data_IF_571012902305
#
_entry.id   IF_571012902305
#
_cell.length_a   1.000
_cell.length_b   1.000
_cell.length_c   1.000
_cell.angle_alpha   90.00
_cell.angle_beta   90.00
_cell.angle_gamma   90.00
#
_symmetry.space_group_name_H-M   'P 1'
#
loop_
_entity.id
_entity.type
_entity.pdbx_description
1 polymer ?
#
# COMPACT_ATOMS: atom_id res chain seq x y z
N UNK A 1 16.37 34.77 -21.48
CA UNK A 1 16.23 33.98 -20.10
C UNK A 1 16.47 32.75 -20.21
N UNK A 2 17.89 32.02 -19.80
CA UNK A 2 18.41 30.84 -19.82
C UNK A 2 17.57 30.16 -18.62
N UNK A 3 16.82 28.79 -19.16
CA UNK A 3 15.96 28.05 -18.04
C UNK A 3 17.29 27.56 -17.44
N UNK A 4 17.40 27.87 -15.94
CA UNK A 4 18.75 26.99 -15.41
C UNK A 4 18.47 25.29 -15.48
N UNK A 5 19.08 24.38 -16.22
CA UNK A 5 19.43 23.19 -16.30
C UNK A 5 19.14 22.65 -15.18
N UNK A 6 18.07 21.87 -14.64
CA UNK A 6 17.89 22.02 -13.20
C UNK A 6 18.50 19.96 -13.76
N UNK A 7 19.53 19.23 -12.96
CA UNK A 7 19.73 17.88 -13.14
C UNK A 7 18.43 17.25 -12.91
N UNK A 8 18.28 16.09 -13.93
CA UNK A 8 17.32 15.04 -13.61
C UNK A 8 17.35 14.23 -12.72
N UNK A 9 18.80 14.15 -12.21
CA UNK A 9 19.02 13.31 -11.18
C UNK A 9 19.82 13.82 -10.02
N UNK A 10 20.19 14.39 -8.68
CA UNK A 10 20.93 14.78 -7.67
C UNK A 10 20.85 14.11 -6.94
N UNK A 11 22.27 12.75 -6.73
CA UNK A 11 22.55 12.26 -5.54
C UNK A 11 22.58 12.43 -3.93
N UNK A 12 23.22 13.59 -4.05
CA UNK A 12 23.58 14.58 -3.03
C UNK A 12 22.45 14.61 -1.50
N UNK A 13 21.48 14.83 -2.46
CA UNK A 13 19.89 15.26 -1.24
C UNK A 13 19.51 13.21 -0.34
N UNK A 14 20.30 12.26 -0.89
CA UNK A 14 20.00 11.09 -0.12
C UNK A 14 20.41 10.67 1.03
N UNK A 15 19.78 10.53 1.78
CA UNK A 15 20.15 9.97 3.11
C UNK A 15 19.79 8.65 3.64
N UNK A 16 20.93 7.90 3.70
CA UNK A 16 20.58 6.61 4.14
C UNK A 16 19.71 6.46 5.46
N UNK A 17 19.90 7.06 6.13
CA UNK A 17 19.37 7.14 7.53
C UNK A 17 18.38 7.03 7.38
N UNK A 18 17.72 8.33 6.86
CA UNK A 18 16.27 8.99 6.62
C UNK A 18 15.71 7.74 6.01
N UNK A 19 16.06 6.88 4.76
CA UNK A 19 15.35 6.09 4.18
C UNK A 19 15.34 4.72 5.14
N UNK A 20 16.16 4.52 5.68
CA UNK A 20 15.86 3.18 6.74
C UNK A 20 15.15 3.15 7.45
N UNK A 21 15.39 4.47 8.50
CA UNK A 21 13.99 4.35 9.51
C UNK A 21 12.24 4.83 8.35
N UNK A 22 12.07 5.67 7.94
CA UNK A 22 10.83 5.22 7.02
C UNK A 22 10.76 3.65 6.04
N UNK A 23 11.88 3.23 5.73
CA UNK A 23 11.60 1.49 5.80
C UNK A 23 11.22 1.01 6.71
N UNK A 24 11.65 0.88 8.18
CA UNK A 24 11.29 0.57 9.40
C UNK A 24 9.97 0.75 9.80
N UNK A 25 9.23 2.38 9.62
CA UNK A 25 8.50 2.67 10.10
C UNK A 25 6.87 1.95 9.00
N UNK A 26 7.03 2.41 7.72
CA UNK A 26 6.46 1.82 6.56
C UNK A 26 6.16 0.20 6.98
N UNK A 27 6.86 -0.47 7.29
CA UNK A 27 7.11 -1.87 7.43
C UNK A 27 6.17 -2.64 8.72
N UNK A 28 6.82 -2.00 10.29
CA UNK A 28 6.01 -2.03 11.03
C UNK A 28 4.69 -1.76 10.82
N UNK A 29 4.15 -0.50 10.07
CA UNK A 29 2.48 -0.15 9.68
C UNK A 29 2.26 -1.03 8.93
N UNK A 30 2.45 -1.33 7.77
CA UNK A 30 2.49 -2.31 6.51
C UNK A 30 1.86 -3.94 6.98
N UNK A 31 2.61 -4.30 7.97
CA UNK A 31 2.24 -5.62 8.64
C UNK A 31 1.52 -5.71 9.63
N UNK A 32 1.67 -4.87 10.55
CA UNK A 32 0.19 -4.10 10.97
C UNK A 32 -1.10 -4.33 10.39
N UNK A 33 -1.19 -3.57 9.51
CA UNK A 33 -2.23 -3.40 8.25
C UNK A 33 -2.97 -4.70 7.56
N UNK A 34 -1.53 -5.65 7.18
CA UNK A 34 -2.45 -7.16 6.81
C UNK A 34 -2.79 -7.90 8.03
N UNK A 35 -2.06 -7.81 9.04
CA UNK A 35 -2.78 -8.87 10.38
C UNK A 35 -4.01 -8.41 10.61
N UNK A 36 -4.78 -7.30 10.28
CA UNK A 36 -5.82 -6.40 10.85
C UNK A 36 -6.81 -6.90 9.85
N UNK A 37 -6.50 -6.99 8.12
CA UNK A 37 -7.04 -7.32 6.95
C UNK A 37 -7.27 -8.81 7.29
N UNK A 38 -6.52 -9.40 7.48
CA UNK A 38 -6.59 -10.77 7.27
C UNK A 38 -7.58 -11.70 8.47
N UNK A 39 -7.59 -10.97 9.60
CA UNK A 39 -8.27 -11.07 11.07
C UNK A 39 -9.84 -10.70 10.25
N UNK A 40 -10.25 -9.65 9.79
CA UNK A 40 -11.96 -8.76 9.44
C UNK A 40 -11.97 -9.40 7.87
N UNK A 41 -11.46 -9.64 7.40
CA UNK A 41 -11.78 -10.62 5.79
C UNK A 41 -12.36 -12.22 5.80
N UNK A 42 -10.91 -12.55 6.80
CA UNK A 42 -10.81 -14.28 6.02
C UNK A 42 -10.92 -15.27 7.74
N UNK A 43 -11.36 -14.27 8.92
CA UNK A 43 -11.30 -14.78 10.16
C UNK A 43 -10.35 -16.15 10.54
N UNK A 44 -8.63 -15.94 9.26
CA UNK A 44 -8.04 -17.34 9.58
C UNK A 44 -6.89 -16.29 9.30
N UNK A 45 -5.58 -16.24 9.95
CA UNK A 45 -4.29 -15.49 10.37
C UNK A 45 -3.14 -16.48 9.68
N UNK A 46 -2.43 -16.00 8.47
CA UNK A 46 -1.43 -16.27 8.57
C UNK A 46 -0.10 -15.48 8.29
N UNK A 47 0.78 -15.45 9.87
CA UNK A 47 1.54 -14.90 9.99
C UNK A 47 2.77 -14.23 9.26
N UNK A 48 3.18 -15.58 8.65
CA UNK A 48 4.19 -15.27 7.81
C UNK A 48 3.70 -14.40 6.21
N UNK A 49 2.50 -14.85 5.78
CA UNK A 49 2.17 -13.84 4.65
C UNK A 49 1.64 -12.28 4.90
N UNK A 50 1.06 -11.80 6.02
CA UNK A 50 1.21 -10.89 6.62
C UNK A 50 2.53 -10.19 6.96
N UNK A 51 3.71 -10.78 7.29
CA UNK A 51 4.93 -10.17 7.05
C UNK A 51 5.41 -10.27 5.89
N UNK A 52 5.04 -11.05 4.76
CA UNK A 52 5.12 -10.91 3.20
C UNK A 52 4.64 -9.67 2.91
N UNK A 53 3.45 -9.72 3.06
CA UNK A 53 2.90 -8.34 2.22
C UNK A 53 3.37 -7.11 2.79
N UNK A 54 3.29 -6.88 4.15
CA UNK A 54 3.73 -5.86 4.67
C UNK A 54 4.86 -5.41 4.58
N UNK A 55 5.72 -6.30 4.20
CA UNK A 55 7.52 -5.91 4.20
C UNK A 55 6.86 -5.09 2.37
N UNK A 56 6.29 -5.72 1.45
CA UNK A 56 6.62 -5.89 0.11
C UNK A 56 5.67 -4.39 -0.12
N UNK A 57 4.29 -4.17 1.44
CA UNK A 57 3.94 -2.96 1.28
C UNK A 57 5.12 -1.72 2.04
N UNK A 58 5.96 -1.97 2.20
CA UNK A 58 6.63 -0.82 2.56
C UNK A 58 8.26 -0.54 1.80
N UNK A 59 8.12 -1.33 0.30
CA UNK A 59 9.05 -1.07 -0.36
C UNK A 59 8.51 0.03 -1.08
N UNK A 60 7.38 0.08 -1.55
CA UNK A 60 7.06 0.84 -2.91
C UNK A 60 6.36 2.48 -2.14
N UNK A 61 6.36 2.41 -0.91
CA UNK A 61 6.50 4.08 -0.58
C UNK A 61 7.86 4.89 -0.71
N UNK A 62 8.70 3.46 0.14
CA UNK A 62 10.34 3.72 0.15
C UNK A 62 11.15 4.04 -1.28
N UNK A 63 10.59 3.81 -2.29
CA UNK A 63 11.26 3.54 -3.36
C UNK A 63 10.41 4.94 -4.14
N UNK A 64 9.56 5.03 -3.74
CA UNK A 64 8.60 6.79 -4.27
C UNK A 64 9.51 7.72 -3.66
N UNK A 65 9.90 7.60 -2.37
CA UNK A 65 10.71 8.53 -1.67
C UNK A 65 11.79 8.71 -2.64
N UNK A 66 12.85 7.79 -2.56
CA UNK A 66 14.06 7.67 -3.38
C UNK A 66 13.75 8.44 -4.98
N UNK A 67 12.69 8.27 -5.35
CA UNK A 67 12.63 8.78 -6.32
C UNK A 67 12.48 10.16 -6.52
N UNK A 68 11.53 10.27 -5.60
CA UNK A 68 11.35 12.15 -5.93
C UNK A 68 12.34 12.86 -4.86
N UNK A 69 13.56 11.88 -3.97
CA UNK A 69 14.50 12.55 -3.55
C UNK A 69 15.66 12.94 -4.56
N UNK A 70 15.90 11.96 -5.14
CA UNK A 70 16.78 11.73 -6.59
C UNK A 70 16.34 12.63 -7.55
N UNK A 71 15.04 12.60 -8.17
CA UNK A 71 14.71 13.59 -9.25
C UNK A 71 13.75 14.69 -8.75
N UNK A 72 14.54 16.44 -8.58
CA UNK A 72 13.74 17.45 -8.56
C UNK A 72 12.93 17.51 -9.23
N UNK A 73 12.85 17.52 -10.55
CA UNK A 73 11.63 17.08 -11.27
C UNK A 73 10.55 16.57 -11.20
N UNK A 74 10.55 15.33 -10.66
CA UNK A 74 9.10 14.85 -10.58
C UNK A 74 8.94 14.95 -8.93
N UNK A 75 9.35 15.75 -8.38
CA UNK A 75 9.31 16.51 -6.76
C UNK A 75 8.69 17.55 -7.26
N UNK A 76 9.16 18.44 -8.30
CA UNK A 76 8.20 19.96 -8.55
C UNK A 76 7.21 19.72 -9.16
N UNK A 77 6.67 18.80 -9.91
CA UNK A 77 5.18 18.51 -10.28
C UNK A 77 4.03 17.91 -9.06
N UNK A 78 4.88 17.29 -7.96
CA UNK A 78 3.47 17.02 -6.96
C UNK A 78 3.89 18.24 -6.38
N UNK A 79 5.18 19.25 -5.91
CA UNK A 79 4.72 20.45 -5.27
C UNK A 79 4.16 21.37 -6.15
N UNK A 80 3.94 21.62 -7.44
CA UNK A 80 3.05 22.50 -8.27
C UNK A 80 1.35 21.85 -8.19
N UNK A 81 1.12 20.38 -8.07
CA UNK A 81 -0.07 19.83 -7.88
C UNK A 81 -0.66 20.20 -6.44
N UNK A 82 -0.02 20.15 -5.15
CA UNK A 82 -0.43 20.48 -4.14
C UNK A 82 -0.55 22.22 -3.97
N UNK A 83 0.80 22.59 -4.55
CA UNK A 83 0.31 24.05 -4.10
C UNK A 83 -0.97 24.43 -5.18
N UNK A 84 -1.71 24.12 -6.14
CA UNK A 84 -2.80 24.40 -6.74
C UNK A 84 -4.24 23.68 -5.93
N UNK A 85 -3.81 22.80 -5.59
CA UNK A 85 -4.81 21.83 -4.48
C UNK A 85 -5.22 22.14 -3.36
N UNK A 86 -4.15 22.76 -2.54
CA UNK A 86 -4.05 23.74 -1.04
C UNK A 86 -4.33 25.15 -1.03
N UNK A 87 -3.53 25.58 -2.30
CA UNK A 87 -3.95 26.99 -2.24
C UNK A 87 -4.84 28.15 -1.16
N UNK A 88 -6.32 27.18 -1.32
CA UNK A 88 -7.13 27.68 -0.92
C UNK A 88 -6.65 27.93 0.94
N UNK A 89 -6.09 26.99 1.31
CA UNK A 89 -6.06 26.80 2.90
C UNK A 89 -4.73 27.52 3.74
N UNK A 90 -4.14 28.16 2.98
CA UNK A 90 -3.06 28.92 3.59
C UNK A 90 -1.96 29.21 4.07
N UNK A 91 -2.07 27.77 4.13
CA UNK A 91 -0.29 26.89 4.72
C UNK A 91 0.34 26.97 3.54
N UNK A 92 0.55 27.24 2.49
CA UNK A 92 1.13 27.01 1.08
C UNK A 92 1.41 28.84 1.02
N UNK A 93 3.21 28.96 2.36
CA UNK A 93 3.74 30.01 2.40
C UNK A 93 4.47 29.91 1.77
N UNK A 94 5.28 29.11 1.91
CA UNK A 94 6.77 28.67 1.66
C UNK A 94 6.90 27.59 0.60
N UNK A 95 8.12 27.60 -0.08
CA UNK A 95 8.50 26.67 -0.81
C UNK A 95 8.90 25.56 -0.75
N UNK A 96 9.77 25.42 0.67
CA UNK A 96 10.12 24.42 1.31
C UNK A 96 8.61 23.60 2.05
N UNK A 97 7.83 24.29 2.38
CA UNK A 97 6.76 23.48 2.84
C UNK A 97 5.74 22.52 1.41
N UNK A 98 5.55 23.58 0.26
CA UNK A 98 4.86 22.51 -1.01
C UNK A 98 6.01 21.86 -1.36
N UNK A 99 7.08 21.54 -1.39
CA UNK A 99 7.78 20.57 -1.23
C UNK A 99 7.91 19.33 -0.19
N UNK A 100 7.72 19.41 1.31
CA UNK A 100 7.20 18.47 1.50
C UNK A 100 6.11 17.84 1.86
N UNK A 101 5.07 18.82 1.35
CA UNK A 101 3.28 18.31 1.30
C UNK A 101 3.45 17.56 -0.34
N UNK A 102 4.16 18.38 -0.94
CA UNK A 102 4.60 17.63 -2.66
C UNK A 102 5.03 15.89 -2.59
N UNK A 103 6.22 15.72 -1.24
CA UNK A 103 6.59 14.56 -1.00
C UNK A 103 5.23 13.79 -0.28
N UNK A 104 4.72 14.47 0.51
CA UNK A 104 3.85 13.44 1.53
C UNK A 104 2.94 13.19 0.72
N UNK A 105 1.88 13.74 0.02
CA UNK A 105 1.21 13.48 -0.99
C UNK A 105 1.57 12.65 -1.85
N UNK A 106 2.80 12.45 -2.31
CA UNK A 106 3.18 11.18 -2.75
C UNK A 106 2.97 9.96 -2.16
N UNK A 107 3.83 10.02 -1.19
CA UNK A 107 3.52 8.65 -0.59
C UNK A 107 2.63 8.13 0.29
N UNK A 108 1.59 8.98 0.45
CA UNK A 108 0.35 8.69 0.74
C UNK A 108 -0.60 8.13 -0.57
N UNK A 109 -0.32 8.73 -1.77
CA UNK A 109 -1.25 7.87 -2.48
C UNK A 109 -0.52 6.93 -3.25
N UNK A 110 1.21 6.75 -2.92
CA UNK A 110 1.36 5.25 -2.70
C UNK A 110 1.09 4.19 -1.95
N UNK A 111 0.93 4.41 -0.91
CA UNK A 111 0.42 4.08 0.12
C UNK A 111 -1.03 3.22 -0.09
N UNK A 112 -2.03 4.11 -0.52
CA UNK A 112 -3.37 4.03 -0.88
C UNK A 112 -3.91 2.67 -2.17
N UNK A 113 -2.65 2.98 -2.89
CA UNK A 113 -2.65 2.05 -4.33
C UNK A 113 -1.72 0.57 -4.13
N UNK A 114 -0.95 0.54 -3.06
CA UNK A 114 -0.70 -0.32 -2.34
C UNK A 114 -1.53 -1.19 -1.52
N UNK A 115 -2.49 -0.29 -0.73
CA UNK A 115 -3.30 -0.81 0.57
C UNK A 115 -4.08 -1.70 -0.27
N UNK A 116 -5.27 -0.89 -1.72
CA UNK A 116 -5.84 -2.06 -2.19
C UNK A 116 -5.23 -3.24 -2.89
N UNK A 117 -3.95 -3.45 -3.86
CA UNK A 117 -3.51 -4.19 -3.97
C UNK A 117 -2.75 -5.26 -2.66
N UNK A 118 -2.64 -5.26 -1.74
CA UNK A 118 -2.85 -5.59 -0.49
C UNK A 118 -4.16 -6.45 0.21
N UNK A 119 -5.09 -5.72 -0.57
CA UNK A 119 -6.08 -6.28 -0.01
C UNK A 119 -6.70 -6.92 -0.85
N UNK A 120 -6.50 -7.15 -1.93
CA UNK A 120 -6.52 -8.25 -2.82
C UNK A 120 -5.70 -9.48 -2.24
N UNK A 121 -4.49 -9.20 -2.90
CA UNK A 121 -3.52 -9.84 -2.33
C UNK A 121 -3.91 -10.89 -1.18
N UNK A 122 -4.14 -10.54 0.02
CA UNK A 122 -4.48 -11.44 1.14
C UNK A 122 -6.22 -11.84 0.98
N UNK A 123 -6.91 -11.45 0.07
CA UNK A 123 -7.92 -11.92 -0.28
C UNK A 123 -7.85 -12.99 -0.95
N UNK A 124 -7.16 -12.89 -1.91
CA UNK A 124 -6.35 -14.41 -2.90
C UNK A 124 -5.64 -15.57 -1.92
N UNK A 125 -4.77 -15.39 -1.05
CA UNK A 125 -4.15 -15.92 -0.50
C UNK A 125 -4.25 -16.66 1.09
N UNK A 126 -5.04 -15.79 1.57
CA UNK A 126 -5.71 -16.48 2.94
C UNK A 126 -6.82 -16.59 2.89
N UNK A 127 -7.73 -16.42 2.09
CA UNK A 127 -9.10 -16.47 2.27
C UNK A 127 -9.62 -17.76 1.27
N UNK A 128 -8.22 -18.77 0.79
CA UNK A 128 -8.80 -19.78 0.20
C UNK A 128 -9.56 -20.91 1.46
N UNK A 129 -10.23 -21.51 1.15
CA UNK A 129 -11.27 -21.99 1.82
C UNK A 129 -10.03 -23.71 2.21
N UNK A 130 -10.09 -24.20 3.18
CA UNK A 130 -8.96 -25.76 3.50
C UNK A 130 -9.46 -26.23 2.56
N UNK A 131 -9.23 -27.49 2.19
CA UNK A 131 -8.81 -28.71 1.17
C UNK A 131 -10.55 -29.55 2.17
N UNK A 132 -9.91 -29.51 3.34
CA UNK A 132 -10.96 -30.08 4.72
C UNK A 132 -12.43 -29.47 4.61
N UNK A 133 -12.35 -27.97 4.09
CA UNK A 133 -14.06 -27.00 4.56
C UNK A 133 -14.10 -27.58 3.50
N UNK A 134 -13.43 -27.70 2.03
CA UNK A 134 -14.03 -28.19 0.65
C UNK A 134 -14.01 -29.36 0.60
N UNK A 135 -13.74 -30.27 1.48
CA UNK A 135 -14.59 -32.11 1.24
C UNK A 135 -15.61 -31.54 1.73
N UNK A 136 -15.74 -30.90 3.42
CA UNK A 136 -16.67 -31.01 4.19
C UNK A 136 -18.63 -30.55 3.29
N UNK A 137 -17.77 -29.45 2.43
CA UNK A 137 -18.88 -28.59 1.88
C UNK A 137 -19.18 -29.66 0.80
N UNK A 138 -18.87 -30.01 0.20
CA UNK A 138 -19.12 -31.18 -0.83
C UNK A 138 -20.28 -32.70 -0.27
N UNK A 139 -19.26 -32.81 0.76
CA UNK A 139 -20.35 -33.13 1.96
C UNK A 139 -21.45 -33.36 2.09
N UNK A 140 -21.74 -31.88 2.58
CA UNK A 140 -22.96 -31.28 3.10
C UNK A 140 -24.19 -31.07 1.81
N UNK A 141 -23.63 -30.97 0.54
CA UNK A 141 -24.11 -30.56 -1.05
C UNK A 141 -24.71 -31.50 -1.39
N UNK A 142 -23.80 -32.76 -1.39
CA UNK A 142 -24.24 -33.92 -1.79
C UNK A 142 -25.62 -34.60 -0.86
N UNK A 143 -25.32 -34.62 0.82
CA UNK A 143 -26.21 -34.50 1.68
C UNK A 143 -27.80 -34.11 1.37
N UNK A 144 -27.43 -32.65 1.20
CA UNK A 144 -28.61 -31.97 1.09
C UNK A 144 -29.42 -32.35 -0.68
N UNK A 145 -28.91 -32.42 -1.46
CA UNK A 145 -29.27 -32.90 -2.37
C UNK A 145 -30.20 -34.16 -2.76
N UNK A 146 -29.46 -35.22 -1.76
CA UNK A 146 -30.09 -36.06 -1.76
C UNK A 146 -31.29 -36.27 -0.69
N UNK A 147 -31.07 -35.09 -0.12
CA UNK A 147 -32.18 -34.70 1.17
C UNK A 147 -33.65 -34.08 0.27
N UNK A 148 -33.21 -33.25 -0.48
CA UNK A 148 -34.01 -32.45 -1.63
C UNK A 148 -34.98 -33.67 -2.67
N UNK A 149 -34.04 -34.39 -2.83
CA UNK A 149 -34.55 -36.07 -3.89
C UNK A 149 -35.30 -36.53 -3.36
N UNK A 150 -35.15 -37.31 -1.59
CA UNK A 150 -36.13 -37.98 -1.04
C UNK A 150 -36.95 -37.04 -0.60
N UNK A 151 -37.29 -35.66 -0.30
CA UNK A 151 -38.09 -34.85 -0.01
C UNK A 151 -39.20 -34.46 -1.61
N UNK A 152 -38.64 -34.59 -2.73
CA UNK A 152 -39.51 -35.02 -4.13
C UNK A 152 -40.19 -35.36 -4.37
N UNK A 153 -40.42 -36.74 -3.78
CA UNK A 153 -41.07 -38.21 -3.41
C UNK A 153 -42.30 -37.77 -2.86
#
# INVERSE_FOLDING_TARGET
METPKIPYFDTSKFNMVATGSLFAMFGIFGVGLANIMSRVQCSKTDVWVSVYDGLMWAIFPVLVYVILKVSPYIQSEFSNGVKFMFSWTGYVSDQAGNDKLGLAYALVLTGLIMTTWMIHAVEVSVCKPDIAELASFQVNLLKELKEKEANKQ
#
